data_IF_202258496899
#
_entry.id   IF_202258496899
#
_cell.length_a   1.000
_cell.length_b   1.000
_cell.length_c   1.000
_cell.angle_alpha   90.00
_cell.angle_beta   90.00
_cell.angle_gamma   90.00
#
_symmetry.space_group_name_H-M   'P 1'
#
loop_
_entity.id
_entity.type
_entity.pdbx_description
1 polymer ?
#
# COMPACT_ATOMS: atom_id res chain seq x y z
N UNK A 1 25.01 10.89 -19.44
CA UNK A 1 25.24 11.46 -18.26
C UNK A 1 24.33 10.16 -17.42
N UNK A 2 24.81 10.49 -16.23
CA UNK A 2 24.56 9.52 -15.16
C UNK A 2 23.64 10.04 -14.25
N UNK A 3 22.29 9.45 -13.37
CA UNK A 3 21.77 9.79 -13.07
C UNK A 3 20.86 8.62 -11.88
N UNK A 4 20.76 9.28 -10.80
CA UNK A 4 20.51 8.34 -9.65
C UNK A 4 18.88 8.72 -8.96
N UNK A 5 18.02 7.67 -9.08
CA UNK A 5 16.62 8.46 -8.34
C UNK A 5 16.46 7.57 -6.80
N UNK A 6 16.20 7.81 -5.93
CA UNK A 6 15.76 7.93 -4.43
C UNK A 6 14.07 7.34 -3.73
N UNK A 7 14.23 5.77 -3.75
CA UNK A 7 12.79 5.49 -3.35
C UNK A 7 12.73 5.21 -1.56
N UNK A 8 11.74 5.09 -1.67
CA UNK A 8 10.95 4.86 0.06
C UNK A 8 11.00 2.78 -0.44
N UNK A 9 12.18 2.27 0.67
CA UNK A 9 12.49 0.91 0.56
C UNK A 9 11.02 0.08 0.75
N UNK A 10 9.95 0.21 1.60
CA UNK A 10 8.95 -0.42 1.96
C UNK A 10 8.16 -0.33 0.95
N UNK A 11 8.38 0.92 0.04
CA UNK A 11 7.50 1.12 -1.85
C UNK A 11 8.00 -0.33 -2.45
N UNK A 12 9.12 -0.26 -2.68
CA UNK A 12 9.46 -0.87 -4.06
C UNK A 12 10.55 -1.83 -3.99
N UNK A 13 10.66 -2.14 -2.70
CA UNK A 13 12.22 -3.13 -2.32
C UNK A 13 12.36 -4.15 -0.84
N UNK A 14 11.65 -5.27 -1.45
CA UNK A 14 11.48 -6.50 -0.23
C UNK A 14 11.65 -7.63 -0.94
N UNK A 15 13.31 -7.61 -0.37
CA UNK A 15 13.95 -8.63 -1.66
C UNK A 15 13.48 -10.52 -0.97
N UNK A 16 13.21 -11.30 -1.48
CA UNK A 16 13.56 -12.49 -0.78
C UNK A 16 14.77 -13.50 -1.21
N UNK A 17 15.31 -14.20 -0.49
CA UNK A 17 16.88 -14.11 -0.23
C UNK A 17 17.10 -15.42 0.60
N UNK A 18 16.58 -15.71 1.53
CA UNK A 18 16.81 -16.73 2.73
C UNK A 18 15.92 -17.15 2.46
N UNK A 19 15.87 -18.70 3.83
CA UNK A 19 14.97 -19.61 4.50
C UNK A 19 14.63 -18.66 5.52
N UNK A 20 13.35 -19.51 6.09
CA UNK A 20 12.67 -19.21 7.39
C UNK A 20 13.54 -18.81 9.09
N UNK A 21 13.04 -18.17 9.33
CA UNK A 21 13.70 -17.36 10.59
C UNK A 21 15.17 -16.46 10.92
N UNK A 22 15.33 -16.26 9.44
CA UNK A 22 16.37 -15.01 9.25
C UNK A 22 15.43 -13.62 8.54
N UNK A 23 16.38 -12.57 8.03
CA UNK A 23 15.95 -11.71 7.58
C UNK A 23 15.83 -12.13 5.90
N UNK A 24 14.99 -11.05 4.93
CA UNK A 24 14.84 -11.34 3.59
C UNK A 24 14.21 -12.54 2.80
N UNK A 25 12.86 -13.27 3.85
CA UNK A 25 12.27 -14.42 3.51
C UNK A 25 11.36 -14.09 3.19
N UNK A 26 10.52 -15.57 2.80
CA UNK A 26 9.09 -15.37 2.32
C UNK A 26 8.19 -14.65 3.44
N UNK A 27 8.29 -14.84 4.66
CA UNK A 27 7.16 -13.87 5.86
C UNK A 27 7.52 -12.55 5.77
N UNK A 28 9.18 -12.28 5.47
CA UNK A 28 8.97 -10.99 5.40
C UNK A 28 8.56 -9.84 3.77
N UNK A 29 8.80 -10.71 3.35
CA UNK A 29 8.25 -10.13 1.78
C UNK A 29 6.92 -10.57 1.59
N UNK A 30 6.15 -11.22 2.26
CA UNK A 30 4.86 -11.41 2.40
C UNK A 30 4.21 -10.01 3.59
N UNK A 31 4.95 -9.57 4.67
CA UNK A 31 3.97 -8.97 5.66
C UNK A 31 4.75 -7.43 4.87
N UNK A 32 5.87 -7.48 3.84
CA UNK A 32 6.12 -6.10 3.42
C UNK A 32 4.75 -5.77 2.29
N UNK A 33 4.70 -6.39 1.77
CA UNK A 33 3.31 -6.57 0.60
C UNK A 33 1.91 -6.04 1.54
N UNK A 34 1.37 -6.87 2.36
CA UNK A 34 0.42 -6.58 3.14
C UNK A 34 0.34 -4.98 3.66
N UNK A 35 1.40 -5.03 4.18
CA UNK A 35 1.62 -3.25 5.04
C UNK A 35 1.37 -2.67 3.67
N UNK A 36 2.22 -2.94 2.72
CA UNK A 36 1.92 -1.81 1.40
C UNK A 36 0.46 -1.29 1.28
N UNK A 37 -0.45 -2.57 0.72
CA UNK A 37 -1.87 -2.40 0.85
C UNK A 37 -2.49 -1.73 1.67
N UNK A 38 -2.36 -2.33 2.94
CA UNK A 38 -3.14 -2.07 4.11
C UNK A 38 -2.81 0.21 3.80
N UNK A 39 -1.61 0.68 4.17
CA UNK A 39 -1.33 1.90 3.38
C UNK A 39 -2.01 2.29 2.37
N UNK A 40 -2.07 1.77 0.86
CA UNK A 40 -2.76 2.03 0.38
C UNK A 40 -4.29 2.64 0.27
N UNK A 41 -5.12 1.37 1.10
CA UNK A 41 -6.31 1.52 1.43
C UNK A 41 -6.73 2.65 2.28
N UNK A 42 -5.98 3.00 3.59
CA UNK A 42 -6.10 3.68 4.62
C UNK A 42 -5.82 5.32 3.47
N UNK A 43 -5.16 5.43 2.73
CA UNK A 43 -5.22 6.84 2.19
C UNK A 43 -6.41 7.15 1.46
N UNK A 44 -7.38 5.91 0.91
CA UNK A 44 -8.44 6.13 0.46
C UNK A 44 -9.48 6.58 1.52
N UNK A 45 -9.40 6.29 2.39
CA UNK A 45 -10.30 6.82 3.71
C UNK A 45 -10.68 5.44 4.07
N UNK A 46 -10.33 4.00 3.53
CA UNK A 46 -11.04 2.27 3.65
C UNK A 46 -10.98 2.39 5.03
N UNK A 47 -12.18 1.82 5.59
CA UNK A 47 -12.76 1.60 6.98
C UNK A 47 -12.15 0.16 6.99
N UNK A 48 -10.62 -0.91 7.57
CA UNK A 48 -10.28 -1.82 7.59
C UNK A 48 -10.96 -2.64 9.23
N UNK A 49 -12.09 -3.29 8.98
CA UNK A 49 -12.63 -3.83 10.17
C UNK A 49 -11.42 -4.54 10.97
N UNK A 50 -11.15 -4.80 11.97
CA UNK A 50 -10.05 -5.19 12.95
C UNK A 50 -10.99 -6.56 13.56
N UNK A 51 -10.57 -7.76 12.53
CA UNK A 51 -10.80 -8.82 12.56
C UNK A 51 -9.18 -10.06 13.38
N UNK A 52 -9.06 -10.94 13.63
CA UNK A 52 -7.73 -11.25 14.18
C UNK A 52 -6.73 -11.66 13.50
N UNK A 53 -7.00 -11.25 12.15
CA UNK A 53 -6.08 -11.56 11.04
C UNK A 53 -6.52 -10.51 9.96
N UNK A 54 -5.86 -9.11 10.13
CA UNK A 54 -6.40 -8.26 9.12
C UNK A 54 -5.17 -7.61 7.91
N UNK A 55 -5.35 -9.35 6.96
CA UNK A 55 -4.56 -9.52 6.09
C UNK A 55 -5.65 -9.20 4.10
N UNK A 56 -4.65 -7.87 3.68
CA UNK A 56 -5.63 -7.90 2.24
C UNK A 56 -4.54 -7.58 1.81
N UNK A 57 -4.02 -8.30 0.65
CA UNK A 57 -3.32 -8.44 -0.84
C UNK A 57 -4.18 -7.95 -1.65
N UNK A 58 -3.80 -6.60 -2.58
CA UNK A 58 -4.44 -6.13 -3.59
C UNK A 58 -3.54 -6.96 -4.66
N UNK A 59 -4.56 -7.46 -5.69
CA UNK A 59 -3.67 -7.49 -7.19
C UNK A 59 -3.41 -6.27 -7.58
N UNK A 60 -2.57 -6.85 -8.82
CA UNK A 60 -1.59 -5.12 -9.41
C UNK A 60 -2.76 -4.76 -10.53
N UNK A 61 -3.36 -5.61 -10.92
CA UNK A 61 -4.27 -5.03 -11.71
C UNK A 61 -5.25 -3.87 -10.94
N UNK A 62 -5.72 -3.96 -9.91
CA UNK A 62 -6.27 -3.63 -9.11
C UNK A 62 -5.55 -2.36 -8.35
N UNK A 63 -4.25 -2.79 -8.06
CA UNK A 63 -3.46 -1.66 -7.42
C UNK A 63 -3.41 -0.12 -8.23
N UNK A 64 -2.94 -1.04 -9.91
CA UNK A 64 -2.57 -0.22 -10.86
C UNK A 64 -2.90 1.00 -10.86
N UNK A 65 -4.44 0.77 -10.70
CA UNK A 65 -5.24 2.24 -11.18
C UNK A 65 -5.58 3.37 -9.85
N UNK A 66 -4.50 3.04 -8.96
CA UNK A 66 -4.04 3.87 -7.79
C UNK A 66 -4.81 5.06 -8.02
N UNK A 67 -6.32 4.43 -6.87
CA UNK A 67 -7.61 5.39 -6.34
C UNK A 67 -7.80 6.55 -7.43
N UNK A 68 -8.33 6.49 -8.85
CA UNK A 68 -9.19 7.65 -8.98
C UNK A 68 -10.90 7.10 -8.17
N UNK A 69 -10.81 8.16 -7.04
CA UNK A 69 -11.83 8.80 -6.74
C UNK A 69 -11.56 9.48 -5.43
N UNK A 70 -11.31 10.95 -4.83
CA UNK A 70 -11.60 11.86 -4.88
C UNK A 70 -12.79 12.44 -5.52
N UNK A 71 -14.07 12.37 -5.36
CA UNK A 71 -15.00 12.61 -5.55
C UNK A 71 -14.98 14.72 -5.23
N UNK A 72 -14.35 15.37 -5.23
CA UNK A 72 -14.62 16.85 -4.78
C UNK A 72 -15.96 16.74 -5.03
N UNK A 73 -16.63 16.89 -4.27
CA UNK A 73 -17.97 17.23 -3.90
C UNK A 73 -18.34 18.21 -2.37
N UNK A 74 -16.62 19.36 -3.10
CA UNK A 74 -16.70 20.86 -2.82
C UNK A 74 -17.99 21.04 -3.03
N UNK A 75 -19.42 20.86 -1.92
CA UNK A 75 -20.86 21.85 -2.72
C UNK A 75 -20.51 23.10 -1.75
N UNK A 76 -19.73 24.34 -2.36
CA UNK A 76 -19.75 25.32 -1.80
C UNK A 76 -21.93 26.03 -2.05
N UNK A 77 -22.02 25.63 -0.67
CA UNK A 77 -23.76 26.04 -0.69
C UNK A 77 -23.10 27.27 0.31
N UNK A 78 -22.23 28.28 -0.30
CA UNK A 78 -22.57 29.91 0.58
C UNK A 78 -23.85 30.39 0.05
N UNK A 79 -24.84 30.50 0.61
CA UNK A 79 -25.64 31.75 0.56
C UNK A 79 -26.89 31.53 1.91
N UNK A 80 -26.74 32.34 2.67
CA UNK A 80 -28.08 32.79 3.42
C UNK A 80 -27.80 32.03 5.59
#
# INVERSE_FOLDING_TARGET
TFATWEVRREDEFSPLKNGAGNKDTAETCRRDLILQHIRYLKQVGTLLQKTNENICEISCFLCRRKIINNNNNNNNNNMQ
#
